data_IF_625048486408
#
_entry.id   IF_625048486408
#
_cell.length_a   1.000
_cell.length_b   1.000
_cell.length_c   1.000
_cell.angle_alpha   90.00
_cell.angle_beta   90.00
_cell.angle_gamma   90.00
#
_symmetry.space_group_name_H-M   'P 1'
#
loop_
_entity.id
_entity.type
_entity.pdbx_description
1 polymer ?
#
# COMPACT_ATOMS: atom_id res chain seq x y z
N UNK A 1 9.52 -6.39 72.76
CA UNK A 1 10.24 -6.25 71.84
C UNK A 1 11.41 -4.93 72.31
N UNK A 2 12.28 -5.73 72.07
CA UNK A 2 13.73 -4.57 72.69
C UNK A 2 13.87 -3.91 71.72
N UNK A 3 14.25 -2.29 72.21
CA UNK A 3 14.43 -1.22 71.24
C UNK A 3 15.62 -0.94 71.22
N UNK A 4 15.94 -0.79 70.05
CA UNK A 4 17.61 -0.20 70.56
C UNK A 4 17.78 1.66 70.89
N UNK A 5 18.60 1.96 71.76
CA UNK A 5 18.57 3.05 72.63
C UNK A 5 19.50 3.93 72.28
N UNK A 6 21.04 3.42 71.14
CA UNK A 6 22.28 3.48 71.25
C UNK A 6 23.03 2.70 70.76
N UNK A 7 24.02 2.83 70.01
CA UNK A 7 25.08 2.21 69.75
C UNK A 7 26.24 1.82 71.19
N UNK A 8 26.92 0.99 71.10
CA UNK A 8 27.97 0.69 72.39
C UNK A 8 29.26 1.92 71.79
N UNK A 9 29.41 1.82 73.06
CA UNK A 9 30.32 3.14 73.21
C UNK A 9 31.90 3.73 72.55
N UNK A 10 32.07 1.85 72.13
CA UNK A 10 33.40 1.61 71.55
C UNK A 10 33.27 1.78 70.25
N UNK A 11 31.87 0.92 69.50
CA UNK A 11 31.59 1.19 68.67
C UNK A 11 31.07 2.70 68.00
N UNK A 12 30.56 3.35 68.38
CA UNK A 12 30.14 4.75 68.56
C UNK A 12 31.20 5.92 68.48
N UNK A 13 32.48 5.52 69.05
CA UNK A 13 33.70 5.99 68.98
C UNK A 13 34.28 5.96 67.55
N UNK A 14 34.34 4.59 66.84
CA UNK A 14 34.42 4.33 65.62
C UNK A 14 33.73 4.59 64.06
N UNK A 15 32.63 4.94 64.29
CA UNK A 15 31.40 5.07 63.68
C UNK A 15 32.22 6.27 62.23
N UNK A 16 32.87 7.29 62.91
CA UNK A 16 32.75 8.98 61.68
C UNK A 16 34.37 8.13 61.00
N UNK A 17 35.19 7.27 61.41
CA UNK A 17 36.01 7.03 60.59
C UNK A 17 35.60 5.56 60.05
N UNK A 18 34.86 4.63 60.10
CA UNK A 18 34.16 4.05 59.43
C UNK A 18 33.42 4.62 57.85
N UNK A 19 32.78 5.86 58.49
CA UNK A 19 32.03 6.49 57.20
C UNK A 19 32.92 7.21 56.31
N UNK A 20 33.96 7.50 56.80
CA UNK A 20 35.11 8.25 56.01
C UNK A 20 35.98 7.29 55.01
N UNK A 21 36.03 5.99 55.54
CA UNK A 21 36.73 5.10 54.30
C UNK A 21 35.56 3.94 53.52
N UNK A 22 34.39 4.25 54.10
CA UNK A 22 33.37 3.64 52.98
C UNK A 22 32.82 4.51 51.93
N UNK A 23 33.00 5.82 52.01
CA UNK A 23 32.89 6.82 50.82
C UNK A 23 33.76 7.08 50.24
N UNK A 24 35.59 7.02 51.17
CA UNK A 24 36.75 6.84 49.89
C UNK A 24 36.52 5.66 48.90
N UNK A 25 35.68 4.84 48.75
CA UNK A 25 35.54 3.51 47.85
C UNK A 25 35.21 3.34 46.55
N UNK A 26 35.50 3.56 45.93
CA UNK A 26 35.01 3.60 44.46
C UNK A 26 33.87 2.16 44.19
N UNK A 27 34.00 1.30 44.23
CA UNK A 27 32.32 0.22 44.43
C UNK A 27 31.71 0.63 45.12
N UNK A 28 31.26 1.82 46.57
CA UNK A 28 30.50 2.49 46.70
C UNK A 28 29.48 3.64 46.15
N UNK A 29 30.51 4.58 45.92
CA UNK A 29 30.14 5.68 44.81
C UNK A 29 30.00 5.24 43.96
N UNK A 30 30.36 4.45 42.94
CA UNK A 30 29.97 3.66 41.30
C UNK A 30 28.72 3.34 41.62
N UNK A 31 28.39 2.57 42.53
CA UNK A 31 26.68 2.21 42.51
C UNK A 31 25.69 2.96 43.42
N UNK A 32 26.25 3.57 44.26
CA UNK A 32 24.89 4.25 45.03
C UNK A 32 24.76 5.35 44.25
N UNK A 33 23.44 5.94 43.83
CA UNK A 33 22.93 7.13 43.91
C UNK A 33 23.41 8.21 44.84
N UNK A 34 22.93 8.12 46.60
CA UNK A 34 23.75 8.45 47.21
C UNK A 34 24.24 7.95 48.32
N UNK A 35 25.42 7.56 48.53
CA UNK A 35 26.11 6.86 49.37
C UNK A 35 26.13 7.62 50.74
N UNK A 36 26.16 8.73 50.93
CA UNK A 36 26.24 9.26 52.23
C UNK A 36 24.57 9.29 53.03
N UNK A 37 23.67 9.57 51.86
CA UNK A 37 22.37 9.08 52.49
C UNK A 37 22.34 7.60 53.16
N UNK A 38 22.90 6.65 51.85
CA UNK A 38 22.44 5.05 52.38
C UNK A 38 23.29 4.95 53.95
N UNK A 39 24.56 5.56 53.91
CA UNK A 39 25.06 4.84 54.93
C UNK A 39 24.79 5.36 56.42
N UNK A 40 23.80 6.62 56.54
CA UNK A 40 23.28 7.59 57.24
C UNK A 40 21.94 6.48 57.55
N UNK A 41 21.45 6.34 56.84
CA UNK A 41 20.35 5.59 57.20
C UNK A 41 19.90 4.24 57.53
N UNK A 42 21.34 3.12 57.10
CA UNK A 42 21.70 2.19 57.79
C UNK A 42 22.48 2.12 59.18
N UNK A 43 22.58 3.27 59.32
CA UNK A 43 23.09 3.47 61.21
C UNK A 43 21.63 3.92 62.03
N UNK A 44 20.74 4.07 61.35
CA UNK A 44 19.00 4.34 61.83
C UNK A 44 18.85 3.62 63.56
N UNK A 45 18.65 3.57 64.28
CA UNK A 45 18.60 2.99 65.02
C UNK A 45 17.02 2.24 65.11
N UNK A 46 16.39 0.97 65.26
CA UNK A 46 15.40 0.58 64.96
C UNK A 46 14.95 0.14 63.97
N UNK A 47 15.46 0.96 62.70
CA UNK A 47 14.85 0.93 61.29
C UNK A 47 16.54 0.38 59.95
N UNK A 48 17.41 0.61 60.54
CA UNK A 48 18.56 -0.40 60.05
C UNK A 48 18.72 -0.27 58.28
N UNK A 49 18.47 1.24 57.84
CA UNK A 49 17.88 1.30 56.17
C UNK A 49 16.73 0.83 56.17
N UNK A 50 16.22 0.06 56.47
CA UNK A 50 15.05 -0.51 56.06
C UNK A 50 13.49 0.40 55.42
N UNK A 51 13.35 1.55 56.33
CA UNK A 51 12.91 2.87 55.31
C UNK A 51 13.17 2.86 54.05
N UNK A 52 14.67 3.18 53.66
CA UNK A 52 15.54 4.03 53.24
C UNK A 52 15.55 2.61 52.02
N UNK A 53 15.49 1.60 51.57
CA UNK A 53 15.31 0.82 50.89
C UNK A 53 14.15 0.94 50.39
N UNK A 54 12.72 0.75 51.28
CA UNK A 54 11.70 0.86 51.03
C UNK A 54 11.28 2.19 50.28
N UNK A 55 11.46 3.41 50.54
CA UNK A 55 11.97 4.29 49.78
C UNK A 55 12.04 3.84 47.73
N UNK A 56 13.39 3.64 48.07
CA UNK A 56 13.90 3.69 46.63
C UNK A 56 13.34 2.41 45.67
N UNK A 57 12.53 1.45 46.52
CA UNK A 57 12.10 0.63 45.53
C UNK A 57 10.83 0.67 45.32
N UNK A 58 9.95 1.58 46.59
CA UNK A 58 8.92 1.97 45.90
C UNK A 58 8.80 3.12 44.85
N UNK A 59 9.97 3.91 44.53
CA UNK A 59 9.78 4.52 42.78
C UNK A 59 10.00 4.13 42.43
N UNK A 60 10.55 3.08 42.17
CA UNK A 60 10.87 1.94 41.07
C UNK A 60 9.72 0.50 40.54
N UNK A 61 9.39 0.31 41.86
CA UNK A 61 8.15 -0.75 41.71
C UNK A 61 6.73 -0.01 41.76
N UNK A 62 6.67 1.37 41.21
CA UNK A 62 5.18 1.76 40.95
C UNK A 62 4.39 1.15 40.18
N UNK A 63 3.69 0.02 40.06
CA UNK A 63 2.72 -0.83 39.25
C UNK A 63 2.53 0.40 37.89
N UNK A 64 1.88 1.65 38.40
CA UNK A 64 1.73 2.65 37.22
C UNK A 64 2.71 2.75 35.90
N UNK A 65 4.03 2.76 36.42
CA UNK A 65 5.34 2.57 35.21
C UNK A 65 4.95 1.61 34.58
N UNK A 66 4.64 0.01 34.77
CA UNK A 66 4.69 -1.42 34.70
C UNK A 66 2.95 -1.33 33.31
N UNK A 67 2.26 -0.55 33.99
CA UNK A 67 0.83 -0.10 33.85
C UNK A 67 1.06 0.72 31.99
N UNK A 68 1.78 1.65 32.50
CA UNK A 68 2.02 2.48 31.50
C UNK A 68 2.69 1.82 30.06
N UNK A 69 4.01 0.93 30.77
CA UNK A 69 4.36 0.14 29.08
C UNK A 69 4.30 -0.75 28.96
N UNK A 70 3.18 -1.69 29.84
CA UNK A 70 2.08 -2.69 28.82
C UNK A 70 1.17 -1.81 27.96
N UNK A 71 0.62 -0.64 28.32
CA UNK A 71 -0.10 -0.10 27.80
C UNK A 71 0.53 0.39 26.43
N UNK A 72 1.59 1.07 26.46
CA UNK A 72 2.36 1.55 25.23
C UNK A 72 3.13 0.38 24.47
N UNK A 73 2.99 -1.21 24.58
CA UNK A 73 3.34 -1.87 24.20
C UNK A 73 2.03 -2.43 23.39
N UNK A 74 1.34 -2.22 23.83
CA UNK A 74 -0.23 -3.26 23.43
C UNK A 74 -0.77 -2.33 22.14
N UNK A 75 -0.60 -0.89 22.42
CA UNK A 75 -0.78 -0.07 21.72
C UNK A 75 0.21 -0.13 19.87
N UNK A 76 1.10 -0.06 19.97
CA UNK A 76 2.02 -0.93 19.20
C UNK A 76 1.94 -1.66 18.73
N UNK A 77 1.66 -3.36 19.63
CA UNK A 77 1.30 -4.36 18.76
C UNK A 77 -0.20 -4.00 17.81
N UNK A 78 -1.45 -3.63 18.24
CA UNK A 78 -2.45 -3.49 17.89
C UNK A 78 -2.10 -2.57 16.03
N UNK A 79 -1.76 -1.22 16.34
CA UNK A 79 -0.93 -0.39 15.49
C UNK A 79 -0.65 -1.69 14.29
N UNK A 80 0.82 -2.32 14.47
CA UNK A 80 1.48 -3.05 13.73
C UNK A 80 0.75 -4.54 12.87
N UNK A 81 -0.73 -4.69 13.55
CA UNK A 81 -1.65 -5.41 13.65
C UNK A 81 -2.54 -5.08 11.94
N UNK A 82 -2.74 -3.66 12.41
CA UNK A 82 -3.94 -2.74 11.87
C UNK A 82 -3.21 -2.48 10.37
N UNK A 83 -2.10 -1.87 10.55
CA UNK A 83 -1.09 -1.06 9.48
C UNK A 83 -1.47 -2.10 8.28
N UNK A 84 -1.12 -3.73 8.60
CA UNK A 84 -0.91 -4.88 7.34
C UNK A 84 -2.85 -4.77 6.87
N UNK A 85 -3.78 -4.50 7.80
CA UNK A 85 -4.76 -4.39 7.34
C UNK A 85 -5.18 -3.20 6.57
N UNK A 86 -4.69 -2.39 6.56
CA UNK A 86 -5.16 -0.96 6.58
C UNK A 86 -5.65 -0.83 4.50
N UNK A 87 -4.66 -1.43 3.94
CA UNK A 87 -4.33 -1.40 2.43
C UNK A 87 -5.84 -1.96 2.15
N UNK A 88 -6.20 -3.31 2.66
CA UNK A 88 -7.54 -3.89 2.09
C UNK A 88 -8.79 -3.14 1.70
N UNK A 89 -8.56 -1.68 3.48
CA UNK A 89 -9.75 -1.69 3.97
C UNK A 89 -9.88 -0.09 2.99
N UNK A 90 -11.23 0.08 2.46
CA UNK A 90 -11.73 1.10 2.02
C UNK A 90 -12.76 1.66 3.21
N UNK A 91 -12.73 2.90 3.35
CA UNK A 91 -13.25 3.60 4.35
C UNK A 91 -14.79 4.33 3.38
N UNK A 92 -14.78 4.11 2.10
CA UNK A 92 -15.85 4.25 1.58
C UNK A 92 -15.25 6.30 1.10
N UNK A 93 -15.87 6.76 -0.26
CA UNK A 93 -16.08 7.95 -0.95
C UNK A 93 -16.68 9.35 0.17
N UNK A 94 -15.87 8.65 1.83
CA UNK A 94 -16.50 9.87 2.58
C UNK A 94 -15.21 11.01 3.31
N UNK A 95 -14.41 10.82 2.59
CA UNK A 95 -13.51 12.57 2.20
C UNK A 95 -13.50 13.33 1.76
N UNK A 96 -13.65 14.65 2.52
CA UNK A 96 -13.88 15.92 1.38
C UNK A 96 -13.00 15.81 0.47
N UNK A 97 -14.12 16.76 -0.95
CA UNK A 97 -12.90 16.52 -2.29
C UNK A 97 -11.75 17.33 -1.88
N UNK A 98 -11.55 18.58 -0.81
CA UNK A 98 -10.18 19.27 -0.44
C UNK A 98 -9.84 18.53 0.36
N UNK A 99 -9.95 17.00 1.06
CA UNK A 99 -8.88 16.41 1.62
C UNK A 99 -8.13 15.46 0.86
N UNK A 100 -9.05 14.86 -0.09
CA UNK A 100 -8.32 14.14 -1.55
C UNK A 100 -7.49 15.07 -2.42
N UNK A 101 -7.84 16.18 -2.75
CA UNK A 101 -7.17 17.00 -3.51
C UNK A 101 -5.34 16.84 -2.48
N UNK A 102 -5.47 18.17 -0.93
CA UNK A 102 -4.37 17.43 0.00
C UNK A 102 -3.63 16.05 -0.21
N UNK A 103 -4.64 15.44 0.13
CA UNK A 103 -3.55 13.80 -0.14
C UNK A 103 -3.33 14.05 -1.60
N UNK A 104 -3.57 14.24 -2.27
CA UNK A 104 -3.23 13.84 -3.81
C UNK A 104 -1.95 14.46 -4.17
N UNK A 105 -2.01 16.00 -3.76
CA UNK A 105 -0.66 16.47 -3.76
C UNK A 105 0.39 16.19 -3.15
N UNK A 106 0.39 16.64 -1.62
CA UNK A 106 1.35 15.68 -0.33
C UNK A 106 2.03 14.99 -1.31
N UNK A 107 1.08 13.74 -1.66
CA UNK A 107 2.21 12.57 -2.32
C UNK A 107 2.52 12.36 -3.70
N UNK A 108 2.17 13.43 -4.71
CA UNK A 108 2.76 13.83 -6.04
C UNK A 108 3.52 14.79 -5.76
N UNK A 109 3.88 15.24 -4.72
CA UNK A 109 4.90 16.10 -4.05
C UNK A 109 6.14 15.18 -3.65
N UNK A 110 5.95 14.29 -2.69
CA UNK A 110 6.66 13.43 -1.88
C UNK A 110 7.16 12.41 -3.04
N UNK A 111 6.49 11.88 -4.15
CA UNK A 111 6.77 11.52 -5.14
C UNK A 111 7.56 12.15 -6.15
N UNK A 112 7.54 13.30 -6.50
CA UNK A 112 8.31 14.12 -7.44
C UNK A 112 9.36 14.56 -6.48
N UNK A 113 9.58 14.63 -5.11
CA UNK A 113 11.20 15.03 -4.50
C UNK A 113 11.84 13.85 -4.78
N UNK A 114 11.46 12.33 -4.08
CA UNK A 114 11.67 10.99 -5.26
C UNK A 114 12.52 10.80 -6.21
N UNK A 115 11.93 11.08 -7.04
CA UNK A 115 12.24 10.99 -8.46
C UNK A 115 13.47 12.29 -9.30
N UNK A 116 13.22 13.19 -8.39
CA UNK A 116 13.97 14.95 -8.44
C UNK A 116 15.47 14.21 -8.37
N UNK A 117 15.25 13.71 -6.94
CA UNK A 117 16.57 12.85 -6.95
C UNK A 117 17.66 12.28 -7.62
N UNK A 118 17.21 11.85 -8.13
CA UNK A 118 17.91 11.17 -9.25
C UNK A 118 17.84 11.94 -10.52
N UNK A 119 17.53 12.74 -10.98
CA UNK A 119 17.72 13.80 -11.74
C UNK A 119 16.60 13.02 -12.88
N UNK A 120 15.14 12.26 -12.37
CA UNK A 120 13.85 11.86 -13.16
C UNK A 120 14.56 10.58 -14.13
N UNK A 121 15.57 9.77 -13.55
CA UNK A 121 16.03 8.69 -14.02
C UNK A 121 15.29 7.88 -13.54
N UNK A 122 14.38 7.77 -12.27
CA UNK A 122 13.99 6.36 -11.88
C UNK A 122 12.07 6.49 -12.55
N UNK A 123 12.11 7.80 -13.26
CA UNK A 123 10.61 7.97 -13.93
C UNK A 123 10.37 6.37 -14.38
N UNK A 124 10.94 6.77 -15.58
CA UNK A 124 10.54 5.54 -16.76
C UNK A 124 10.31 4.33 -16.10
N UNK A 125 11.62 4.11 -14.78
CA UNK A 125 11.53 2.67 -14.31
C UNK A 125 10.00 2.41 -13.12
N UNK A 126 9.90 3.69 -12.73
CA UNK A 126 8.63 3.87 -11.70
C UNK A 126 7.20 3.32 -12.50
N UNK A 127 7.16 3.74 -13.80
CA UNK A 127 5.85 3.24 -14.54
C UNK A 127 5.83 1.93 -15.54
N UNK A 128 7.14 1.21 -15.98
CA UNK A 128 7.53 0.04 -15.88
C UNK A 128 7.20 -0.87 -15.02
N UNK A 129 7.40 -0.51 -14.06
CA UNK A 129 7.17 -1.13 -12.76
C UNK A 129 5.03 -1.40 -12.51
N UNK A 130 5.20 -0.51 -12.70
CA UNK A 130 3.45 -0.57 -12.44
C UNK A 130 2.78 -0.75 -13.79
N UNK A 131 3.53 -0.74 -14.82
CA UNK A 131 2.59 -1.66 -16.11
C UNK A 131 2.41 -2.60 -16.22
N UNK A 132 1.55 -3.26 -16.60
CA UNK A 132 1.15 -4.11 -17.10
C UNK A 132 1.69 -5.44 -18.34
N UNK A 133 2.61 -6.43 -18.10
CA UNK A 133 3.49 -7.19 -18.67
C UNK A 133 2.92 -7.88 -19.83
N UNK A 134 3.19 -8.45 -21.25
CA UNK A 134 2.55 -8.71 -22.35
C UNK A 134 2.68 -10.13 -22.01
N UNK A 135 4.17 -10.90 -21.38
CA UNK A 135 4.15 -12.24 -21.39
C UNK A 135 3.40 -12.77 -19.88
N UNK A 136 3.40 -11.80 -18.99
CA UNK A 136 2.38 -12.52 -17.88
C UNK A 136 0.75 -12.60 -18.07
N UNK A 137 0.42 -11.58 -19.18
CA UNK A 137 -1.41 -11.74 -19.65
C UNK A 137 -1.42 -12.92 -20.95
N UNK A 138 -0.23 -12.97 -21.63
CA UNK A 138 0.10 -14.06 -22.35
C UNK A 138 -0.41 -15.58 -21.71
N UNK A 139 0.14 -15.98 -20.63
CA UNK A 139 -0.10 -17.38 -20.02
C UNK A 139 -1.38 -17.03 -19.26
N UNK A 140 -1.70 -15.86 -18.82
CA UNK A 140 -3.38 -15.47 -18.37
C UNK A 140 -4.40 -16.60 -19.69
N UNK A 141 -4.46 -16.20 -21.02
CA UNK A 141 -4.99 -15.96 -21.97
C UNK A 141 -5.18 -17.95 -22.05
N UNK A 142 -3.79 -18.62 -21.61
CA UNK A 142 -4.12 -20.37 -21.71
C UNK A 142 -4.95 -20.65 -20.78
N UNK A 143 -4.74 -20.40 -19.32
CA UNK A 143 -5.36 -20.65 -18.41
C UNK A 143 -7.10 -20.56 -18.37
N UNK A 144 -7.14 -19.12 -19.01
CA UNK A 144 -8.70 -19.24 -19.20
C UNK A 144 -9.27 -20.08 -20.38
N UNK A 145 -8.46 -20.30 -21.60
CA UNK A 145 -9.00 -20.88 -22.61
C UNK A 145 -9.29 -22.61 -22.00
N UNK A 146 -7.63 -22.69 -21.67
CA UNK A 146 -8.07 -24.19 -20.64
C UNK A 146 -9.47 -24.51 -19.41
N UNK A 147 -9.27 -23.94 -18.92
CA UNK A 147 -10.68 -23.35 -17.97
C UNK A 147 -11.96 -23.88 -18.76
N UNK A 148 -12.00 -23.23 -20.28
CA UNK A 148 -13.43 -23.19 -20.52
C UNK A 148 -13.66 -24.68 -21.05
N UNK A 149 -12.42 -25.43 -21.30
CA UNK A 149 -12.29 -26.78 -22.06
C UNK A 149 -12.78 -27.77 -20.86
N UNK A 150 -12.65 -27.49 -20.28
CA UNK A 150 -12.39 -28.27 -18.89
C UNK A 150 -14.22 -28.03 -18.49
N UNK A 151 -14.78 -27.44 -18.49
CA UNK A 151 -16.23 -27.11 -18.01
C UNK A 151 -17.12 -27.88 -18.86
N UNK A 152 -17.02 -27.81 -20.47
CA UNK A 152 -17.14 -28.22 -21.74
C UNK A 152 -17.08 -29.73 -21.46
N UNK A 153 -15.64 -30.45 -21.05
CA UNK A 153 -15.80 -31.58 -20.92
C UNK A 153 -17.03 -32.22 -19.55
N UNK A 154 -16.39 -31.07 -18.53
CA UNK A 154 -17.70 -31.83 -17.80
C UNK A 154 -19.23 -32.22 -17.58
N UNK A 155 -19.60 -31.58 -18.68
CA UNK A 155 -21.28 -31.34 -19.01
C UNK A 155 -21.61 -32.12 -19.79
N UNK A 156 -20.59 -32.60 -20.31
CA UNK A 156 -20.91 -33.81 -21.66
C UNK A 156 -21.32 -35.09 -20.76
N UNK A 157 -23.09 -36.00 -20.35
CA UNK A 157 -23.15 -36.94 -19.74
C UNK A 157 -22.72 -37.93 -21.20
N UNK A 158 -21.67 -38.94 -20.86
CA UNK A 158 -21.25 -40.03 -21.51
C UNK A 158 -22.87 -41.16 -21.64
N UNK A 159 -23.62 -40.07 -22.42
CA UNK A 159 -25.29 -40.95 -23.28
C UNK A 159 -24.63 -41.95 -24.40
N UNK A 160 -25.00 -43.32 -23.74
CA UNK A 160 -24.60 -44.37 -23.91
C UNK A 160 -25.85 -44.34 -25.90
N UNK A 161 -25.49 -43.98 -27.03
CA UNK A 161 -26.11 -44.01 -28.40
C UNK A 161 -26.94 -45.18 -28.53
N UNK A 162 -27.87 -45.17 -28.61
CA UNK A 162 -29.15 -46.12 -29.62
C UNK A 162 -29.19 -45.96 -31.04
N UNK A 163 -28.62 -47.21 -31.61
CA UNK A 163 -28.36 -46.81 -33.26
C UNK A 163 -29.37 -46.42 -34.05
N UNK A 164 -30.97 -45.82 -33.21
CA UNK A 164 -31.59 -45.58 -33.82
C UNK A 164 -32.25 -44.39 -33.87
N UNK A 165 -31.35 -43.49 -33.27
CA UNK A 165 -31.99 -41.90 -33.08
C UNK A 165 -31.43 -41.28 -34.25
N UNK A 166 -30.50 -41.79 -35.46
CA UNK A 166 -30.06 -41.23 -36.82
C UNK A 166 -31.41 -40.52 -37.57
N UNK A 167 -32.57 -39.75 -37.37
CA UNK A 167 -33.92 -39.45 -37.90
C UNK A 167 -34.63 -38.22 -37.39
N UNK A 168 -33.70 -37.51 -36.34
CA UNK A 168 -34.34 -36.29 -36.04
C UNK A 168 -33.38 -35.12 -36.24
N UNK A 169 -33.11 -34.13 -36.97
CA UNK A 169 -32.14 -33.05 -36.96
C UNK A 169 -33.11 -32.13 -36.02
N UNK A 170 -32.60 -32.71 -34.17
CA UNK A 170 -33.15 -31.34 -33.58
C UNK A 170 -31.51 -30.60 -33.97
N UNK A 171 -31.78 -29.47 -33.76
CA UNK A 171 -30.92 -28.49 -33.71
C UNK A 171 -30.03 -28.40 -32.49
N UNK A 172 -28.47 -28.92 -32.09
CA UNK A 172 -28.35 -28.86 -30.77
C UNK A 172 -27.80 -27.37 -30.62
N UNK A 173 -28.01 -27.00 -29.83
CA UNK A 173 -28.64 -25.68 -29.06
C UNK A 173 -27.16 -26.17 -28.16
N UNK A 174 -25.80 -25.65 -28.76
CA UNK A 174 -24.70 -25.39 -27.86
C UNK A 174 -24.82 -24.64 -27.07
N UNK A 175 -24.82 -25.13 -26.13
CA UNK A 175 -24.98 -24.58 -24.42
C UNK A 175 -23.13 -24.49 -24.44
N UNK A 176 -22.19 -24.06 -25.12
CA UNK A 176 -20.76 -23.97 -24.84
C UNK A 176 -20.43 -22.01 -24.54
N UNK A 177 -19.85 -22.26 -23.41
CA UNK A 177 -19.36 -21.14 -23.18
C UNK A 177 -19.09 -20.08 -24.40
N UNK A 178 -19.94 -19.28 -24.66
CA UNK A 178 -19.51 -18.12 -26.04
C UNK A 178 -18.14 -17.60 -26.42
N UNK A 179 -17.56 -17.32 -27.21
CA UNK A 179 -16.17 -16.65 -27.47
C UNK A 179 -16.73 -15.24 -26.77
N UNK A 180 -17.68 -14.72 -26.86
CA UNK A 180 -18.01 -13.72 -25.56
C UNK A 180 -17.58 -13.64 -24.14
N UNK A 181 -18.20 -14.79 -23.59
CA UNK A 181 -17.78 -14.88 -22.52
C UNK A 181 -16.47 -15.23 -22.30
N UNK A 182 -15.47 -15.86 -23.30
CA UNK A 182 -14.14 -16.24 -23.27
C UNK A 182 -13.10 -15.16 -23.21
N UNK A 183 -13.68 -13.67 -24.13
CA UNK A 183 -13.30 -13.05 -24.13
C UNK A 183 -13.45 -11.67 -22.68
N UNK A 184 -14.34 -11.54 -21.46
CA UNK A 184 -14.51 -11.12 -20.89
C UNK A 184 -13.87 -11.64 -19.77
N UNK A 185 -14.09 -12.85 -19.40
CA UNK A 185 -12.66 -14.02 -18.50
C UNK A 185 -12.00 -13.91 -18.52
N UNK A 186 -10.62 -13.44 -19.68
CA UNK A 186 -9.58 -13.17 -19.97
C UNK A 186 -9.54 -11.75 -19.61
N UNK A 187 -10.39 -10.58 -19.52
CA UNK A 187 -10.25 -9.55 -19.49
C UNK A 187 -10.34 -8.97 -18.07
N UNK A 188 -11.26 -9.34 -17.43
CA UNK A 188 -11.23 -9.34 -15.86
C UNK A 188 -9.68 -9.97 -15.11
N UNK A 189 -9.80 -10.97 -15.14
CA UNK A 189 -8.38 -11.59 -14.96
C UNK A 189 -7.05 -11.14 -15.40
N UNK A 190 -6.97 -9.93 -16.78
CA UNK A 190 -5.78 -9.74 -16.84
C UNK A 190 -6.00 -8.26 -15.72
N UNK A 191 -7.08 -7.99 -16.28
CA UNK A 191 -7.12 -6.41 -15.01
C UNK A 191 -6.77 -6.63 -13.24
N UNK A 192 -7.37 -7.99 -13.10
CA UNK A 192 -7.34 -8.46 -11.63
C UNK A 192 -5.99 -8.88 -11.43
N UNK A 193 -5.04 -9.42 -12.09
CA UNK A 193 -3.67 -9.86 -11.95
C UNK A 193 -2.71 -8.24 -11.99
N UNK A 194 -3.18 -7.61 -12.77
CA UNK A 194 -2.40 -6.28 -12.92
C UNK A 194 -2.80 -5.52 -11.68
N UNK A 195 -4.00 -5.93 -10.97
CA UNK A 195 -4.16 -4.87 -9.58
C UNK A 195 -3.27 -5.53 -8.46
N UNK A 196 -3.33 -7.15 -8.80
CA UNK A 196 -2.61 -7.89 -7.33
C UNK A 196 -0.88 -7.11 -8.05
N UNK A 197 -0.47 -6.90 -8.64
CA UNK A 197 1.02 -6.62 -8.96
C UNK A 197 1.03 -5.10 -8.50
N UNK A 198 0.28 -4.34 -8.95
CA UNK A 198 0.74 -2.96 -8.27
C UNK A 198 0.35 -2.56 -6.71
N UNK A 199 -0.32 -3.24 -6.52
CA UNK A 199 -0.98 -3.49 -4.91
C UNK A 199 0.40 -4.11 -4.18
N UNK A 200 1.28 -5.16 -4.49
CA UNK A 200 2.14 -6.04 -4.09
C UNK A 200 3.28 -4.97 -4.39
N UNK A 201 3.86 -4.50 -5.46
CA UNK A 201 4.99 -2.79 -5.52
C UNK A 201 4.84 -1.89 -4.27
N UNK A 202 3.26 -1.59 -4.06
CA UNK A 202 3.15 -0.82 -3.09
C UNK A 202 3.52 -1.25 -1.63
N UNK A 203 3.39 -2.52 -1.38
CA UNK A 203 3.27 -3.00 -0.04
C UNK A 203 5.28 -3.72 0.02
N UNK A 204 5.78 -3.92 -1.16
CA UNK A 204 7.15 -4.21 -1.18
C UNK A 204 7.94 -2.50 -0.88
N UNK A 205 8.54 -2.86 0.75
CA UNK A 205 9.22 -1.61 0.99
C UNK A 205 10.91 -1.85 0.80
N UNK A 206 10.93 -3.00 0.16
CA UNK A 206 12.55 -3.55 -0.08
C UNK A 206 12.59 -3.56 -1.24
N UNK A 207 12.12 -3.22 -2.05
CA UNK A 207 12.11 -2.96 -3.93
C UNK A 207 12.70 -1.42 -4.33
N UNK A 208 13.62 -1.62 -4.95
CA UNK A 208 14.72 -0.40 -4.89
C UNK A 208 14.08 0.64 -4.99
N UNK A 209 13.01 0.98 -5.88
CA UNK A 209 11.91 2.15 -6.22
C UNK A 209 10.94 2.49 -5.48
N UNK A 210 10.62 1.49 -4.35
CA UNK A 210 10.04 1.97 -3.11
C UNK A 210 10.86 2.68 -2.02
N UNK A 211 12.26 2.31 -2.09
CA UNK A 211 13.04 3.05 -1.13
C UNK A 211 13.16 4.70 -0.71
N UNK A 212 12.69 5.24 -1.21
CA UNK A 212 12.45 7.05 -1.76
C UNK A 212 11.32 7.26 -1.72
N UNK A 213 10.21 6.78 -1.75
CA UNK A 213 8.88 6.89 -1.72
C UNK A 213 8.13 6.21 -0.41
N UNK A 214 7.54 6.51 0.08
CA UNK A 214 6.62 6.34 1.78
C UNK A 214 5.34 5.59 1.24
N UNK A 215 4.99 4.87 2.37
CA UNK A 215 3.85 3.69 2.03
C UNK A 215 2.63 4.20 1.60
N UNK A 216 2.42 5.72 2.25
CA UNK A 216 1.33 6.47 1.93
C UNK A 216 0.93 6.98 0.89
N UNK A 217 2.34 7.27 0.22
CA UNK A 217 2.49 8.14 -1.07
C UNK A 217 2.31 6.72 -2.27
N UNK A 218 2.80 5.49 -2.06
CA UNK A 218 2.76 4.73 -2.51
C UNK A 218 1.74 3.97 -2.94
N UNK A 219 0.79 3.45 -2.19
CA UNK A 219 -0.43 3.11 -1.63
C UNK A 219 -1.46 4.04 -2.50
N UNK A 220 -1.64 5.69 -2.51
CA UNK A 220 -2.23 6.54 -3.06
C UNK A 220 -2.09 6.49 -4.61
N UNK A 221 -0.90 6.12 -5.07
CA UNK A 221 -0.60 6.12 -6.37
C UNK A 221 -1.10 5.10 -7.24
N UNK A 222 -0.97 3.68 -6.31
CA UNK A 222 -1.70 2.57 -7.15
C UNK A 222 -3.17 2.39 -6.55
N UNK A 223 -3.64 3.56 -5.48
CA UNK A 223 -5.07 2.93 -5.46
C UNK A 223 -5.99 3.82 -6.74
N UNK A 224 -4.99 5.45 -7.14
CA UNK A 224 -5.88 6.28 -7.80
C UNK A 224 -5.50 5.61 -9.81
N UNK A 225 -4.21 4.97 -9.32
CA UNK A 225 -4.41 4.23 -10.80
C UNK A 225 -5.35 3.07 -11.17
N UNK A 226 -5.51 1.68 -10.16
CA UNK A 226 -6.53 1.29 -9.81
C UNK A 226 -8.39 1.96 -10.42
N UNK A 227 -8.32 2.92 -9.57
CA UNK A 227 -9.50 4.01 -9.83
C UNK A 227 -9.64 4.41 -11.12
N UNK A 228 -8.35 4.99 -11.65
CA UNK A 228 -8.47 5.38 -12.91
C UNK A 228 -8.71 3.97 -13.97
N UNK A 229 -8.29 2.76 -13.94
CA UNK A 229 -8.65 1.87 -14.64
C UNK A 229 -9.95 1.14 -14.53
N UNK A 230 -11.17 0.92 -13.12
CA UNK A 230 -12.01 1.16 -13.04
C UNK A 230 -13.05 1.98 -13.62
N UNK A 231 -12.93 3.34 -13.43
CA UNK A 231 -13.54 3.81 -13.87
C UNK A 231 -13.91 4.34 -15.48
N UNK A 232 -12.46 4.22 -16.30
CA UNK A 232 -12.83 4.09 -18.19
C UNK A 232 -12.99 2.65 -18.01
N UNK A 233 -13.58 1.84 -17.36
CA UNK A 233 -14.01 0.29 -17.84
C UNK A 233 -13.11 -0.22 -18.88
N UNK A 234 -11.70 -0.41 -18.45
CA UNK A 234 -10.95 -0.87 -19.05
C UNK A 234 -11.34 -2.54 -19.44
N UNK A 235 -11.61 -3.57 -18.55
CA UNK A 235 -12.08 -4.59 -18.48
C UNK A 235 -12.92 -4.96 -19.68
N UNK A 236 -13.73 -4.08 -19.75
CA UNK A 236 -15.24 -3.54 -21.24
C UNK A 236 -14.61 -3.84 -22.30
N UNK A 237 -13.38 -2.57 -22.63
CA UNK A 237 -12.33 -2.44 -23.67
C UNK A 237 -11.60 -3.54 -24.02
N UNK A 238 -10.91 -4.37 -23.08
CA UNK A 238 -9.95 -4.98 -23.75
C UNK A 238 -10.75 -6.55 -23.83
N UNK A 239 -12.21 -6.83 -23.36
CA UNK A 239 -13.07 -7.89 -24.09
C UNK A 239 -13.52 -7.77 -25.01
N UNK A 240 -14.09 -6.18 -25.52
CA UNK A 240 -14.68 -5.86 -26.74
C UNK A 240 -13.44 -5.98 -27.84
N UNK A 241 -12.49 -5.43 -27.79
CA UNK A 241 -11.44 -5.50 -28.93
C UNK A 241 -10.73 -6.90 -29.05
N UNK A 242 -10.49 -7.43 -27.85
CA UNK A 242 -10.31 -8.96 -28.37
C UNK A 242 -11.28 -9.99 -28.91
N UNK A 243 -12.56 -9.64 -28.04
CA UNK A 243 -13.31 -10.33 -29.53
C UNK A 243 -13.52 -9.56 -30.91
N UNK A 244 -12.90 -8.75 -31.29
CA UNK A 244 -13.07 -8.22 -32.77
C UNK A 244 -11.61 -9.11 -33.32
N UNK A 245 -10.52 -8.73 -32.25
CA UNK A 245 -9.43 -10.01 -33.53
C UNK A 245 -9.53 -11.02 -33.41
N UNK A 246 -10.21 -12.14 -32.66
CA UNK A 246 -10.58 -13.12 -32.60
C UNK A 246 -11.62 -13.58 -33.98
N UNK A 247 -12.60 -12.42 -34.31
CA UNK A 247 -14.19 -12.86 -35.83
C UNK A 247 -12.52 -12.39 -36.99
N UNK A 248 -11.60 -12.12 -36.84
CA UNK A 248 -10.50 -11.02 -38.11
C UNK A 248 -9.30 -12.20 -38.38
N UNK A 249 -9.45 -12.94 -37.36
CA UNK A 249 -8.21 -13.50 -37.58
C UNK A 249 -8.36 -14.85 -38.22
N UNK A 250 -7.77 -16.46 -38.74
CA UNK A 250 -7.21 -17.64 -38.65
C UNK A 250 -6.89 -18.17 -37.48
N UNK A 251 -7.65 -19.73 -37.09
CA UNK A 251 -6.98 -20.56 -36.13
C UNK A 251 -6.29 -20.76 -35.62
N UNK A 252 -4.92 -19.62 -35.86
CA UNK A 252 -3.84 -19.69 -35.01
C UNK A 252 -3.88 -19.57 -33.34
N UNK A 253 -4.02 -20.28 -32.51
CA UNK A 253 -4.00 -19.94 -31.43
C UNK A 253 -3.29 -19.07 -30.46
N UNK A 254 -1.30 -19.38 -31.38
CA UNK A 254 -0.37 -18.84 -30.51
C UNK A 254 -0.23 -17.19 -30.97
N UNK A 255 -0.82 -16.70 -32.18
CA UNK A 255 -0.99 -15.40 -32.78
C UNK A 255 -2.14 -15.03 -31.87
N UNK A 256 -3.13 -15.50 -31.81
CA UNK A 256 -4.73 -14.96 -31.16
C UNK A 256 -3.72 -14.52 -29.41
N UNK A 257 -3.44 -15.52 -29.03
CA UNK A 257 -3.03 -15.47 -27.41
C UNK A 257 -1.86 -14.30 -27.08
N UNK A 258 -0.91 -13.98 -28.12
CA UNK A 258 -0.32 -12.87 -28.17
C UNK A 258 -1.18 -11.51 -28.53
N UNK A 259 -1.81 -11.41 -29.47
CA UNK A 259 -2.72 -10.37 -29.71
C UNK A 259 -3.72 -10.08 -28.54
N UNK A 260 -4.32 -11.11 -28.23
CA UNK A 260 -5.11 -10.55 -26.83
C UNK A 260 -4.08 -10.33 -25.95
N UNK A 261 -3.03 -10.66 -25.32
CA UNK A 261 -1.96 -10.44 -24.42
C UNK A 261 -1.46 -8.54 -24.59
N UNK A 262 -1.44 -8.58 -26.20
CA UNK A 262 -0.64 -6.97 -26.48
C UNK A 262 -1.86 -5.97 -26.48
N UNK A 263 -3.15 -6.39 -26.84
CA UNK A 263 -4.28 -6.05 -26.12
C UNK A 263 -4.58 -5.39 -24.95
N UNK A 264 -4.34 -6.53 -24.02
CA UNK A 264 -4.92 -6.13 -22.49
C UNK A 264 -3.59 -4.87 -22.40
N UNK A 265 -2.69 -5.62 -22.03
CA UNK A 265 -1.02 -4.68 -21.74
C UNK A 265 -1.20 -3.12 -22.19
N UNK A 266 -1.83 -3.12 -23.44
CA UNK A 266 -1.83 -1.34 -24.27
C UNK A 266 -2.85 -0.88 -23.64
N UNK A 267 -4.06 -1.30 -23.27
CA UNK A 267 -5.36 -1.02 -22.50
C UNK A 267 -5.01 0.08 -20.99
N UNK A 268 -4.49 -1.33 -20.73
CA UNK A 268 -3.86 -0.81 -18.70
C UNK A 268 -2.59 0.08 -19.04
N UNK A 269 -1.54 0.03 -20.02
CA UNK A 269 -0.86 1.08 -19.61
C UNK A 269 -0.98 2.60 -20.16
N UNK A 270 -1.74 2.39 -20.96
CA UNK A 270 -2.40 3.61 -21.74
C UNK A 270 -3.18 4.03 -20.21
N UNK A 271 -3.39 3.75 -18.86
CA UNK A 271 -4.05 4.39 -18.16
C UNK A 271 -2.79 4.99 -17.05
N UNK A 272 -1.83 3.67 -16.65
CA UNK A 272 -0.60 3.64 -16.23
C UNK A 272 0.29 5.26 -17.10
N UNK A 273 0.38 5.31 -17.97
CA UNK A 273 1.40 6.41 -18.87
C UNK A 273 0.54 7.80 -18.62
N UNK A 274 -0.69 7.89 -18.18
CA UNK A 274 -1.12 9.13 -18.62
C UNK A 274 -2.75 9.12 -17.93
N UNK A 275 -3.56 8.07 -17.31
CA UNK A 275 -4.88 7.99 -16.49
C UNK A 275 -5.59 8.25 -17.28
N UNK A 276 -5.76 8.29 -18.67
CA UNK A 276 -6.66 8.13 -19.68
C UNK A 276 -6.70 10.04 -20.24
N UNK A 277 -6.15 10.44 -19.58
CA UNK A 277 -5.96 11.70 -20.17
C UNK A 277 -5.41 12.39 -21.46
N UNK A 278 -4.27 11.52 -22.03
CA UNK A 278 -3.41 11.34 -22.83
C UNK A 278 -4.60 11.49 -24.33
N UNK A 279 -5.81 10.36 -24.20
CA UNK A 279 -7.15 10.37 -25.09
C UNK A 279 -7.61 11.60 -25.28
N UNK A 280 -7.55 12.67 -24.28
CA UNK A 280 -8.72 13.62 -24.61
C UNK A 280 -7.85 15.31 -24.94
N UNK A 281 -8.95 15.84 -25.58
CA UNK A 281 -8.55 17.54 -26.33
C UNK A 281 -7.70 18.19 -25.63
N UNK A 282 -6.10 18.35 -26.01
CA UNK A 282 -5.53 19.51 -25.33
C UNK A 282 -5.95 20.51 -23.92
N UNK A 283 -7.10 20.78 -24.55
CA UNK A 283 -7.57 22.26 -23.30
C UNK A 283 -7.95 21.48 -22.49
N UNK A 284 -8.97 20.44 -22.41
CA UNK A 284 -9.54 19.40 -21.59
C UNK A 284 -8.64 18.60 -20.54
N UNK A 285 -7.27 18.84 -20.63
CA UNK A 285 -6.10 17.88 -19.58
C UNK A 285 -6.17 18.41 -18.86
N UNK A 286 -5.51 17.63 -17.85
CA UNK A 286 -5.40 18.29 -16.32
C UNK A 286 -4.10 19.54 -16.44
N UNK A 287 -3.90 20.72 -15.78
CA UNK A 287 -3.04 21.85 -15.74
C UNK A 287 -2.12 21.41 -15.03
N UNK A 288 -0.70 21.82 -15.34
CA UNK A 288 0.51 21.89 -14.91
C UNK A 288 0.88 23.44 -14.98
N UNK A 289 0.70 23.43 -13.47
CA UNK A 289 0.73 22.91 -12.58
C UNK A 289 -0.72 22.60 -12.10
N UNK A 290 -0.80 21.60 -10.77
CA UNK A 290 -2.23 21.48 -10.12
C UNK A 290 -3.08 22.69 -9.79
N UNK A 291 -3.84 22.90 -9.85
CA UNK A 291 -5.50 23.97 -8.81
C UNK A 291 -4.53 23.64 -7.61
N UNK A 292 -4.17 25.21 -6.62
CA UNK A 292 -5.23 26.15 -7.04
C UNK A 292 -3.83 27.58 -8.07
N UNK A 293 -2.80 27.10 -7.82
CA UNK A 293 -2.02 27.59 -8.76
C UNK A 293 -2.09 27.88 -10.44
N UNK A 294 -1.64 29.17 -11.09
CA UNK A 294 -2.01 29.00 -12.36
C UNK A 294 -1.37 28.23 -13.33
N UNK A 295 -2.33 27.75 -13.86
CA UNK A 295 -1.97 26.77 -14.98
C UNK A 295 -0.88 27.38 -16.04
N UNK A 296 0.70 26.75 -16.11
CA UNK A 296 1.21 27.20 -17.38
C UNK A 296 1.67 26.22 -18.57
N UNK A 297 1.03 25.09 -18.28
CA UNK A 297 0.56 24.75 -19.67
C UNK A 297 -0.60 23.02 -19.50
N UNK A 298 -0.96 22.54 -20.20
CA UNK A 298 -1.77 21.37 -19.87
C UNK A 298 -0.79 19.83 -20.23
N UNK A 299 -1.29 19.06 -19.76
CA UNK A 299 -0.46 17.86 -19.37
C UNK A 299 -0.20 16.96 -20.54
N UNK A 300 0.66 16.40 -20.84
CA UNK A 300 0.85 15.41 -22.19
C UNK A 300 0.38 16.20 -23.41
N UNK A 301 0.82 17.84 -23.39
CA UNK A 301 0.71 18.81 -24.69
C UNK A 301 1.60 17.83 -25.72
N UNK A 302 0.79 17.56 -26.83
CA UNK A 302 1.80 17.03 -28.26
C UNK A 302 3.00 17.72 -28.54
N UNK A 303 4.66 17.43 -28.54
CA UNK A 303 5.06 18.15 -29.12
C UNK A 303 4.27 18.86 -30.20
N UNK A 304 4.76 20.39 -31.09
CA UNK A 304 4.58 20.90 -31.91
C UNK A 304 4.91 20.07 -33.22
N UNK A 305 4.02 19.98 -34.07
CA UNK A 305 4.13 19.64 -35.53
C UNK A 305 4.99 20.39 -36.47
N UNK A 306 5.75 19.45 -37.31
CA UNK A 306 6.57 19.84 -38.23
C UNK A 306 6.63 19.47 -39.22
N UNK A 307 6.59 20.45 -40.45
CA UNK A 307 6.86 20.09 -41.82
C UNK A 307 8.01 20.15 -42.23
N UNK A 308 8.91 18.94 -42.73
CA UNK A 308 10.12 18.43 -43.33
C UNK A 308 10.17 17.95 -42.22
N UNK A 309 11.81 19.36 -42.20
CA UNK A 309 12.81 18.70 -40.81
C UNK A 309 12.16 19.25 -39.81
N UNK A 310 12.64 18.36 -38.33
CA UNK A 310 11.91 19.10 -36.97
C UNK A 310 13.22 20.04 -36.80
N UNK A 311 13.02 21.27 -36.46
CA UNK A 311 13.86 22.47 -35.99
C UNK A 311 14.47 22.31 -34.45
N UNK A 312 15.48 22.28 -34.51
CA UNK A 312 15.87 21.46 -33.13
C UNK A 312 16.58 22.85 -32.19
N UNK A 313 15.77 23.19 -30.70
CA UNK A 313 15.93 24.38 -29.83
C UNK A 313 17.43 23.78 -29.63
N UNK A 314 18.30 25.32 -29.53
CA UNK A 314 19.35 25.25 -28.71
C UNK A 314 19.91 24.68 -27.42
N UNK A 315 18.81 24.46 -26.86
CA UNK A 315 18.82 23.28 -25.80
C UNK A 315 18.09 22.46 -25.71
N UNK A 316 18.48 21.44 -25.05
CA UNK A 316 17.76 19.80 -25.48
C UNK A 316 16.82 19.89 -24.76
N UNK A 317 15.56 19.03 -25.18
CA UNK A 317 14.02 19.56 -24.25
C UNK A 317 14.49 18.73 -22.92
N UNK A 318 13.95 18.92 -21.66
CA UNK A 318 14.08 18.44 -20.27
C UNK A 318 13.07 16.89 -20.15
N UNK A 319 12.75 15.95 -21.49
CA UNK A 319 11.41 15.18 -20.98
C UNK A 319 10.99 14.07 -20.31
N UNK A 320 12.40 13.59 -19.65
CA UNK A 320 11.82 13.14 -18.23
C UNK A 320 11.05 13.49 -17.39
N UNK A 321 11.88 15.55 -17.15
CA UNK A 321 11.47 16.15 -16.06
C UNK A 321 9.49 16.74 -16.43
N UNK A 322 9.53 16.65 -17.45
CA UNK A 322 8.51 17.45 -18.40
C UNK A 322 7.45 16.34 -18.27
N UNK A 323 7.39 15.25 -18.50
CA UNK A 323 5.99 14.18 -18.58
C UNK A 323 6.40 13.84 -17.29
N UNK A 324 7.15 13.60 -16.17
CA UNK A 324 6.83 13.83 -14.87
C UNK A 324 6.21 14.44 -14.27
N UNK A 325 6.46 15.66 -14.52
CA UNK A 325 5.13 16.78 -14.19
C UNK A 325 3.92 16.39 -14.74
N UNK A 326 3.85 16.27 -15.55
CA UNK A 326 2.76 16.42 -16.61
C UNK A 326 2.15 15.07 -15.59
N UNK A 327 2.52 14.12 -15.30
CA UNK A 327 2.12 12.53 -14.82
C UNK A 327 1.67 12.75 -13.66
N UNK A 328 2.39 13.52 -12.35
CA UNK A 328 1.88 13.71 -11.22
C UNK A 328 1.09 15.15 -11.42
N UNK A 329 0.67 15.99 -11.65
CA UNK A 329 -0.44 16.11 -12.01
C UNK A 329 -1.50 16.28 -12.50
N UNK A 330 -1.59 15.00 -13.81
CA UNK A 330 -2.39 14.03 -13.87
C UNK A 330 -3.30 12.90 -12.76
N UNK A 331 -1.87 12.49 -11.71
CA UNK A 331 -2.18 12.28 -10.75
C UNK A 331 -3.07 12.85 -9.64
N UNK A 332 -3.03 14.09 -9.45
CA UNK A 332 -3.51 14.96 -8.48
C UNK A 332 -5.00 15.03 -9.39
N UNK A 333 -5.07 15.68 -10.72
CA UNK A 333 -6.40 15.62 -11.32
C UNK A 333 -7.51 14.24 -11.20
N UNK A 334 -6.84 12.70 -11.00
CA UNK A 334 -7.48 11.41 -10.93
C UNK A 334 -7.81 11.27 -9.80
N UNK A 335 -7.29 11.91 -9.26
CA UNK A 335 -7.80 11.80 -7.27
C UNK A 335 -9.08 12.26 -7.47
N UNK A 336 -9.29 13.46 -7.68
CA UNK A 336 -10.15 14.42 -7.54
C UNK A 336 -11.37 13.74 -8.79
N UNK A 337 -11.12 13.28 -9.93
CA UNK A 337 -12.20 12.74 -10.99
C UNK A 337 -12.58 11.17 -10.79
N UNK A 338 -11.71 10.37 -9.53
CA UNK A 338 -12.02 8.88 -9.27
C UNK A 338 -12.84 8.96 -7.51
N UNK A 339 -12.87 10.36 -7.06
CA UNK A 339 -14.08 10.53 -6.16
C UNK A 339 -15.42 9.36 -6.37
N UNK A 340 -15.76 8.64 -4.99
CA UNK A 340 -17.49 7.99 -5.65
C UNK A 340 -16.54 6.76 -6.39
N UNK A 341 -15.26 6.33 -7.44
CA UNK A 341 -15.29 5.00 -7.96
C UNK A 341 -14.92 3.89 -6.67
N UNK A 342 -16.04 2.81 -6.66
CA UNK A 342 -15.67 1.68 -6.04
C UNK A 342 -14.31 1.09 -7.18
N UNK A 343 -13.07 0.59 -6.35
CA UNK A 343 -12.48 0.22 -6.80
C UNK A 343 -12.67 -1.35 -6.84
N UNK A 344 -12.03 -1.87 -7.87
CA UNK A 344 -12.56 -3.81 -7.86
C UNK A 344 -11.25 -4.10 -6.20
N UNK A 345 -12.68 -4.46 -5.97
CA UNK A 345 -11.99 -4.72 -4.33
C UNK A 345 -11.82 -6.33 -4.33
N UNK A 346 -10.60 -6.39 -3.82
CA UNK A 346 -10.42 -8.36 -2.84
C UNK A 346 -11.12 -8.84 -2.15
N UNK A 347 -11.98 -8.20 -2.03
CA UNK A 347 -12.67 -7.95 -0.85
C UNK A 347 -14.48 -8.14 -0.78
N UNK A 348 -15.46 -8.57 -0.92
CA UNK A 348 -16.48 -8.30 -1.50
C UNK A 348 -16.88 -6.74 -0.28
N UNK A 349 -17.85 -6.32 -0.55
CA UNK A 349 -18.59 -5.46 0.03
C UNK A 349 -18.84 -5.57 1.85
N UNK A 350 -19.59 -7.03 1.72
CA UNK A 350 -19.43 -7.35 3.26
C UNK A 350 -18.24 -7.69 3.86
N UNK A 351 -16.91 -8.28 3.21
CA UNK A 351 -15.87 -8.39 3.79
C UNK A 351 -15.25 -6.69 4.45
N UNK A 352 -15.53 -5.73 3.51
CA UNK A 352 -14.92 -4.97 3.60
C UNK A 352 -15.45 -4.10 5.03
N UNK A 353 -17.14 -4.21 5.43
CA UNK A 353 -17.59 -4.06 6.00
C UNK A 353 -17.00 -4.73 7.38
N UNK A 354 -16.66 -5.84 7.51
CA UNK A 354 -16.33 -6.77 8.38
C UNK A 354 -15.00 -6.40 8.70
N UNK A 355 -14.49 -5.80 7.70
CA UNK A 355 -12.64 -5.35 7.95
C UNK A 355 -12.72 -4.21 8.66
N UNK A 356 -13.85 -3.28 8.23
CA UNK A 356 -13.55 -1.75 8.87
C UNK A 356 -13.95 -2.25 10.34
N UNK A 357 -14.79 -3.36 10.51
CA UNK A 357 -15.55 -2.99 12.15
C UNK A 357 -14.18 -4.22 12.73
N UNK A 358 -13.34 -4.79 12.61
CA UNK A 358 -12.15 -5.64 12.98
C UNK A 358 -11.40 -4.24 13.20
N UNK A 359 -10.53 -3.71 12.41
CA UNK A 359 -10.25 -2.23 12.06
C UNK A 359 -10.66 -1.26 13.75
N UNK A 360 -11.80 -1.14 13.39
CA UNK A 360 -12.30 0.00 14.66
C UNK A 360 -12.17 -0.78 15.73
N UNK A 361 -12.33 -2.14 16.21
CA UNK A 361 -12.21 -2.79 17.25
C UNK A 361 -10.51 -3.07 18.01
N UNK A 362 -9.79 -2.76 16.69
CA UNK A 362 -8.37 -2.64 17.10
C UNK A 362 -7.79 -1.58 17.17
N UNK A 363 -8.61 -0.48 17.38
CA UNK A 363 -8.21 1.07 17.54
C UNK A 363 -8.29 0.82 19.16
N UNK A 364 -7.74 0.66 20.02
CA UNK A 364 -8.27 0.56 20.99
C UNK A 364 -7.89 1.42 22.13
N UNK A 365 -7.50 2.67 21.61
CA UNK A 365 -7.41 3.76 21.93
C UNK A 365 -8.55 4.44 23.40
N UNK A 366 -9.68 4.74 22.76
CA UNK A 366 -10.67 4.93 23.75
C UNK A 366 -11.09 4.22 24.35
N UNK A 367 -10.79 2.65 24.36
CA UNK A 367 -10.97 1.63 25.15
C UNK A 367 -10.33 1.57 26.24
N UNK A 368 -9.07 2.39 26.42
CA UNK A 368 -7.87 2.61 27.31
C UNK A 368 -8.31 3.25 27.99
N UNK A 369 -8.96 4.56 27.68
CA UNK A 369 -9.18 5.85 28.19
C UNK A 369 -10.01 5.73 29.06
N UNK A 370 -10.65 4.73 29.18
CA UNK A 370 -12.40 4.36 29.89
C UNK A 370 -12.20 3.69 31.23
N UNK A 371 -10.67 2.68 31.62
CA UNK A 371 -10.68 1.97 31.96
C UNK A 371 -9.27 2.43 32.69
#
# INVERSE_FOLDING_TARGET
PLTETGYAPDIAARLPEIREHLLADERVTRYFEDAPAAYDALLALNDGGVSYIVEKIAQVSDPRVKDGQVRGRLLAQAQHLTDGFQRFYDAGASGSREEKLQKAKKAAEAAGKAIFADEFRSAGRLLDALSAQEDELRGLYFTVASMAGEETQALTPAAGGSIFDDFEETPHASTGASEGDRSEAFAERAVQHWIRRVREFAADQTHPLRRKIDSDTADLLVQELIAATMRRGVAGKIAAEVRRQVSIGSADWENASARAACVAANAINEVVTGFGYTALPPDARPPVPPLPEPARRRAFAPPPGFDGMPALAERPMRLARDFTQDWLAALVQAAIDNMGVATAREISEAQNAVLGQILDRAHIESLLEQA
#
